data_IF_209663176943
#
_entry.id   IF_209663176943
#
_cell.length_a   1.000
_cell.length_b   1.000
_cell.length_c   1.000
_cell.angle_alpha   90.00
_cell.angle_beta   90.00
_cell.angle_gamma   90.00
#
_symmetry.space_group_name_H-M   'P 1'
#
loop_
_entity.id
_entity.type
_entity.pdbx_description
1 polymer ?
#
# COMPACT_ATOMS: atom_id res chain seq x y z
N UNK A 1 -13.10 5.28 21.08
CA UNK A 1 -12.09 5.37 19.94
C UNK A 1 -12.19 5.42 18.83
N UNK A 2 -13.17 5.47 18.44
CA UNK A 2 -13.63 5.90 16.64
C UNK A 2 -13.31 4.86 15.98
N UNK A 3 -13.32 3.63 15.79
CA UNK A 3 -12.86 2.69 15.40
C UNK A 3 -14.34 1.73 14.93
N UNK A 4 -14.17 2.02 13.66
CA UNK A 4 -15.54 1.39 12.54
C UNK A 4 -15.60 -0.31 12.80
N UNK A 5 -16.03 -0.20 13.95
CA UNK A 5 -16.59 -2.07 14.57
C UNK A 5 -17.20 -2.31 13.29
N UNK A 6 -18.63 -1.64 12.53
CA UNK A 6 -19.31 -2.49 11.60
C UNK A 6 -18.72 -2.97 10.56
N UNK A 7 -16.90 -2.56 10.31
CA UNK A 7 -16.51 -2.60 9.06
C UNK A 7 -15.99 -4.45 9.39
N UNK A 8 -15.88 -4.62 11.20
CA UNK A 8 -15.56 -5.89 11.70
C UNK A 8 -16.84 -6.88 11.64
N UNK A 9 -17.97 -6.36 11.57
CA UNK A 9 -19.05 -7.04 12.21
C UNK A 9 -19.53 -7.49 10.98
N UNK A 10 -19.22 -7.36 9.50
CA UNK A 10 -19.70 -8.66 8.94
C UNK A 10 -19.07 -9.92 8.85
N UNK A 11 -20.08 -11.37 8.61
CA UNK A 11 -19.94 -12.77 8.86
C UNK A 11 -18.27 -12.99 8.49
N UNK A 12 -17.14 -12.67 8.56
CA UNK A 12 -15.80 -12.91 8.06
C UNK A 12 -15.10 -13.26 9.11
N UNK A 13 -14.21 -13.98 9.17
CA UNK A 13 -13.04 -14.04 9.90
C UNK A 13 -12.51 -12.89 10.89
N UNK A 14 -12.96 -11.76 10.37
CA UNK A 14 -12.22 -10.11 11.15
C UNK A 14 -13.27 -10.30 12.49
N UNK A 15 -14.09 -10.49 12.41
CA UNK A 15 -15.14 -10.37 13.48
C UNK A 15 -14.86 -11.85 14.61
N UNK A 16 -15.30 -12.86 14.25
CA UNK A 16 -14.41 -13.55 15.16
C UNK A 16 -13.69 -13.52 15.86
N UNK A 17 -12.16 -13.01 15.34
CA UNK A 17 -10.66 -12.93 15.64
C UNK A 17 -11.01 -11.55 16.53
N UNK A 18 -12.07 -10.89 16.52
CA UNK A 18 -11.81 -9.64 17.05
C UNK A 18 -12.57 -9.75 18.31
N UNK A 19 -13.34 -9.96 18.71
CA UNK A 19 -14.43 -10.72 19.43
C UNK A 19 -13.37 -11.68 20.47
N UNK A 20 -12.62 -12.04 20.21
CA UNK A 20 -11.54 -12.88 21.27
C UNK A 20 -10.57 -12.20 22.23
N UNK A 21 -9.97 -11.22 21.45
CA UNK A 21 -9.39 -10.24 22.21
C UNK A 21 -9.56 -9.48 23.26
N UNK A 22 -8.53 -9.62 24.14
CA UNK A 22 -9.07 -8.36 25.77
C UNK A 22 -8.34 -6.95 25.23
N UNK A 23 -8.83 -6.21 25.45
CA UNK A 23 -8.42 -4.56 25.62
C UNK A 23 -7.01 -4.67 25.95
N UNK A 24 -7.10 -4.71 27.55
CA UNK A 24 -6.10 -4.61 28.40
C UNK A 24 -5.00 -5.71 27.94
N UNK A 25 -4.84 -6.64 27.94
CA UNK A 25 -4.28 -8.00 27.47
C UNK A 25 -3.69 -7.78 26.30
N UNK A 26 -4.21 -7.67 25.19
CA UNK A 26 -3.98 -7.95 24.28
C UNK A 26 -4.13 -6.83 22.77
N UNK A 27 -4.21 -5.63 23.39
CA UNK A 27 -4.47 -4.06 22.15
C UNK A 27 -3.67 -3.29 23.06
N UNK A 28 -3.64 -3.20 24.29
CA UNK A 28 -2.83 -1.61 24.69
C UNK A 28 -1.60 -1.46 24.19
N UNK A 29 -0.78 -2.96 24.36
CA UNK A 29 0.06 -2.32 23.74
C UNK A 29 1.13 -1.96 22.55
N UNK A 30 0.05 -2.63 21.42
CA UNK A 30 0.02 -2.45 20.25
C UNK A 30 -0.27 -0.87 20.11
N UNK A 31 -1.20 -0.29 20.53
CA UNK A 31 -1.67 1.16 20.77
C UNK A 31 -0.52 2.02 21.01
N UNK A 32 0.45 1.69 22.28
CA UNK A 32 1.06 2.11 22.25
C UNK A 32 2.06 2.23 21.59
N UNK A 33 2.70 1.07 20.70
CA UNK A 33 3.71 1.11 19.74
C UNK A 33 3.19 1.92 18.71
N UNK A 34 1.86 2.03 18.21
CA UNK A 34 1.47 2.85 17.15
C UNK A 34 1.50 4.25 17.61
N UNK A 35 1.31 4.98 18.70
CA UNK A 35 1.48 6.18 19.09
C UNK A 35 2.92 6.32 19.18
N UNK A 36 3.81 5.59 19.70
CA UNK A 36 4.85 5.95 19.46
C UNK A 36 5.74 6.06 18.23
N UNK A 37 4.78 5.15 17.06
CA UNK A 37 4.93 5.57 15.56
C UNK A 37 4.15 7.16 15.02
N UNK A 38 3.91 7.62 16.16
CA UNK A 38 3.09 8.98 15.74
C UNK A 38 1.92 8.91 14.81
N UNK A 39 1.28 7.37 15.00
CA UNK A 39 -0.02 7.02 14.50
C UNK A 39 -1.33 7.06 15.87
N UNK A 40 -1.97 8.66 15.53
CA UNK A 40 -2.77 9.23 17.01
C UNK A 40 -4.03 9.50 16.28
N UNK A 41 -5.18 9.25 17.69
CA UNK A 41 -6.33 10.10 17.23
C UNK A 41 -7.03 9.62 16.46
N UNK A 42 -7.82 9.98 14.99
CA UNK A 42 -8.52 9.72 14.20
C UNK A 42 -7.99 8.86 13.14
N UNK A 43 -6.47 9.32 13.20
CA UNK A 43 -5.32 8.52 12.65
C UNK A 43 -5.29 6.67 12.91
N UNK A 44 -5.38 6.57 14.40
CA UNK A 44 -5.09 5.15 15.36
C UNK A 44 -6.56 4.89 14.76
N UNK A 45 -7.52 5.33 15.21
CA UNK A 45 -8.81 5.02 14.60
C UNK A 45 -9.07 4.00 13.61
N UNK A 46 -8.54 5.12 12.61
CA UNK A 46 -8.56 4.32 10.74
C UNK A 46 -8.16 3.36 10.81
N UNK A 47 -6.73 3.57 11.12
CA UNK A 47 -5.48 2.58 10.88
C UNK A 47 -6.36 1.31 11.36
N UNK A 48 -6.80 1.04 12.49
CA UNK A 48 -7.54 -0.13 13.58
C UNK A 48 -8.48 -0.57 12.12
N UNK A 49 -9.39 -0.03 12.14
CA UNK A 49 -10.59 -0.23 11.18
C UNK A 49 -9.88 -0.76 10.28
N UNK A 50 -9.11 -0.78 9.56
CA UNK A 50 -8.64 -1.39 8.00
C UNK A 50 -8.06 -2.45 8.64
N UNK A 51 -7.12 -2.24 9.46
CA UNK A 51 -6.29 -3.29 9.95
C UNK A 51 -6.33 -3.79 11.36
N UNK A 52 -7.15 -4.64 11.51
CA UNK A 52 -7.19 -5.18 12.84
C UNK A 52 -6.57 -6.71 13.01
N UNK A 53 -5.60 -6.93 12.32
CA UNK A 53 -4.89 -8.22 12.15
C UNK A 53 -3.29 -7.82 12.94
N UNK A 54 -3.40 -6.29 12.81
CA UNK A 54 -1.95 -5.91 14.24
C UNK A 54 -1.44 -6.54 15.54
N UNK A 55 -2.57 -6.95 15.49
CA UNK A 55 -3.06 -7.61 17.12
C UNK A 55 -2.54 -9.00 17.30
N UNK A 56 -2.25 -9.81 15.87
CA UNK A 56 -2.16 -11.25 15.70
C UNK A 56 -0.67 -10.99 15.62
N UNK A 57 0.25 -9.70 15.46
CA UNK A 57 1.81 -9.98 15.45
C UNK A 57 2.29 -9.35 16.97
N UNK A 58 3.86 -10.05 16.90
CA UNK A 58 4.25 -9.30 18.03
C UNK A 58 4.72 -8.16 18.19
N UNK A 59 4.85 -7.63 18.97
CA UNK A 59 5.26 -6.41 18.99
C UNK A 59 7.01 -6.50 18.88
N UNK A 60 7.78 -7.02 19.14
CA UNK A 60 8.67 -7.60 18.57
C UNK A 60 9.56 -7.60 16.96
N UNK A 61 8.13 -8.54 16.37
CA UNK A 61 8.28 -8.06 14.97
C UNK A 61 7.71 -7.18 13.98
N UNK A 62 6.84 -6.56 14.70
CA UNK A 62 6.48 -5.18 13.93
C UNK A 62 7.66 -4.28 14.39
N UNK A 63 8.40 -3.72 15.61
CA UNK A 63 9.57 -3.07 16.06
C UNK A 63 10.72 -3.41 14.34
N UNK A 64 11.00 -5.11 14.02
CA UNK A 64 11.89 -5.62 13.32
C UNK A 64 11.19 -4.62 11.84
N UNK A 65 10.51 -4.99 11.72
CA UNK A 65 9.91 -4.60 10.29
C UNK A 65 10.02 -3.40 9.76
N UNK A 66 9.31 -2.20 11.00
CA UNK A 66 10.05 -0.71 10.80
C UNK A 66 11.35 -0.83 10.81
N UNK A 67 12.13 -0.82 11.37
CA UNK A 67 13.60 -1.10 11.63
C UNK A 67 14.17 -1.00 9.95
N UNK A 68 13.32 -2.44 9.25
CA UNK A 68 13.64 -2.47 8.06
C UNK A 68 13.13 -1.38 7.11
N UNK A 69 12.07 -0.96 7.56
CA UNK A 69 11.72 0.60 6.56
C UNK A 69 12.65 1.60 6.73
N UNK A 70 13.19 2.05 7.77
CA UNK A 70 13.91 2.64 8.63
C UNK A 70 15.47 2.68 7.33
N UNK A 71 15.50 1.09 7.39
CA UNK A 71 16.96 0.36 6.79
C UNK A 71 16.95 1.24 5.27
N UNK A 72 16.07 0.93 4.36
CA UNK A 72 15.88 1.61 3.08
C UNK A 72 15.41 3.06 2.70
N UNK A 73 15.56 3.72 3.95
CA UNK A 73 16.12 5.44 3.65
C UNK A 73 14.53 5.94 4.28
N UNK A 74 13.46 5.19 4.54
CA UNK A 74 12.36 6.11 5.06
C UNK A 74 12.40 6.73 6.72
N UNK A 75 12.25 7.90 6.78
CA UNK A 75 12.93 8.63 7.75
C UNK A 75 10.91 8.12 9.20
N UNK A 76 11.23 8.48 10.28
CA UNK A 76 9.96 8.47 11.30
C UNK A 76 8.63 8.93 10.83
N UNK A 77 8.76 9.88 10.13
CA UNK A 77 7.79 10.69 9.51
C UNK A 77 7.32 10.08 8.23
N UNK A 78 8.06 9.23 7.43
CA UNK A 78 7.55 9.15 6.40
C UNK A 78 6.89 7.44 6.77
N UNK A 79 7.09 6.59 7.86
CA UNK A 79 6.76 5.74 8.10
C UNK A 79 5.27 5.63 8.71
N UNK A 80 5.29 6.76 9.52
CA UNK A 80 3.89 7.03 9.91
C UNK A 80 2.70 7.54 9.09
N UNK A 81 2.80 8.16 7.73
CA UNK A 81 2.35 8.29 6.91
C UNK A 81 1.96 7.22 5.27
N UNK A 82 3.32 6.69 5.62
CA UNK A 82 2.98 5.17 4.76
C UNK A 82 2.12 4.48 5.59
N UNK A 83 1.94 4.19 7.20
CA UNK A 83 1.57 3.16 7.80
C UNK A 83 -0.17 3.73 7.97
N UNK A 84 -0.27 4.85 8.08
CA UNK A 84 -1.66 5.45 7.94
C UNK A 84 -2.21 5.54 6.86
N UNK A 85 -1.60 5.01 5.80
CA UNK A 85 -2.28 5.03 3.95
C UNK A 85 -2.74 3.50 3.91
N UNK A 86 -1.22 2.85 4.58
CA UNK A 86 -1.82 1.47 4.07
C UNK A 86 -1.18 0.40 5.45
N UNK A 87 -2.22 0.65 6.35
CA UNK A 87 -2.38 -0.09 7.30
C UNK A 87 -1.77 -1.65 7.48
N UNK A 88 -2.12 -2.46 6.55
CA UNK A 88 -1.83 -3.55 5.99
C UNK A 88 0.41 -3.78 5.85
N UNK A 89 0.96 -2.91 5.35
CA UNK A 89 2.21 -3.19 5.34
C UNK A 89 2.79 -3.66 6.64
N UNK A 90 2.62 -2.76 7.30
CA UNK A 90 3.41 -3.87 8.72
C UNK A 90 3.06 -5.06 8.69
N UNK A 91 2.26 -5.62 8.27
CA UNK A 91 1.77 -6.95 8.63
C UNK A 91 2.65 -8.00 7.82
N UNK A 92 2.89 -6.81 6.54
CA UNK A 92 4.30 -7.93 5.77
C UNK A 92 5.56 -8.22 6.43
N UNK A 93 6.03 -9.73 6.31
CA UNK A 93 7.50 -9.79 6.97
C UNK A 93 8.20 -8.67 6.33
N UNK A 94 9.63 -8.58 6.64
CA UNK A 94 10.75 -8.35 6.05
C UNK A 94 11.15 -8.89 4.54
N UNK A 95 11.28 -10.16 4.21
CA UNK A 95 11.51 -11.02 3.15
C UNK A 95 10.46 -10.73 2.17
N UNK A 96 9.03 -10.74 2.62
CA UNK A 96 7.91 -10.11 1.66
C UNK A 96 8.07 -8.64 1.24
N UNK A 97 8.34 -7.59 2.19
CA UNK A 97 8.59 -6.23 1.84
C UNK A 97 9.58 -6.25 0.75
N UNK A 98 10.57 -6.81 0.83
CA UNK A 98 11.94 -6.37 0.16
C UNK A 98 11.80 -7.78 -1.46
N UNK A 99 10.95 -8.61 -1.59
CA UNK A 99 10.78 -9.34 -2.45
C UNK A 99 9.69 -8.15 -3.40
N UNK A 100 8.77 -8.03 -2.54
CA UNK A 100 7.66 -6.44 -3.52
C UNK A 100 8.45 -5.24 -4.07
N UNK A 101 9.54 -4.65 -2.88
CA UNK A 101 10.21 -3.60 -3.47
C UNK A 101 11.60 -3.81 -4.81
N UNK A 102 11.78 -4.96 -4.66
CA UNK A 102 12.33 -5.39 -5.84
C UNK A 102 11.94 -5.67 -7.11
N UNK A 103 10.54 -6.36 -6.96
CA UNK A 103 9.93 -6.76 -8.22
C UNK A 103 9.30 -5.25 -8.92
N UNK A 104 8.98 -4.62 -8.28
CA UNK A 104 8.85 -3.16 -8.84
C UNK A 104 9.71 -2.32 -9.20
N UNK A 105 11.10 -2.89 -8.52
CA UNK A 105 12.48 -2.45 -9.08
C UNK A 105 12.82 -2.38 -10.45
N UNK A 106 12.91 -4.01 -10.33
CA UNK A 106 13.00 -4.49 -11.98
C UNK A 106 12.38 -4.15 -13.21
N UNK A 107 10.20 -4.14 -12.72
CA UNK A 107 10.01 -4.32 -13.72
C UNK A 107 9.31 -3.16 -14.40
N UNK A 108 10.11 -2.09 -13.66
CA UNK A 108 9.77 -0.34 -13.78
C UNK A 108 10.91 0.02 -13.92
N UNK A 109 12.07 -0.83 -13.66
CA UNK A 109 13.62 -0.05 -13.65
C UNK A 109 14.15 1.03 -13.23
N UNK A 110 13.23 0.79 -11.74
CA UNK A 110 13.43 1.89 -10.29
C UNK A 110 14.77 2.42 -10.07
N UNK A 111 15.24 3.41 -9.63
CA UNK A 111 16.52 3.13 -8.91
C UNK A 111 15.96 3.50 -7.63
N UNK A 112 16.61 3.35 -6.33
CA UNK A 112 16.24 3.26 -5.46
C UNK A 112 15.73 4.58 -4.40
N UNK A 113 15.83 5.63 -5.29
CA UNK A 113 15.41 6.56 -4.48
C UNK A 113 13.72 6.86 -5.34
N UNK A 114 13.57 6.42 -6.34
CA UNK A 114 12.46 6.09 -7.44
C UNK A 114 11.62 4.89 -6.65
N UNK A 115 12.37 3.81 -6.18
CA UNK A 115 11.44 2.83 -5.24
C UNK A 115 11.01 4.34 -4.39
N UNK A 116 11.59 4.76 -3.24
CA UNK A 116 11.15 5.09 -2.20
C UNK A 116 9.97 6.52 -2.07
N UNK A 117 10.65 7.22 -3.62
CA UNK A 117 9.11 8.20 -3.80
C UNK A 117 7.92 7.47 -4.19
N UNK A 118 8.01 6.48 -4.92
CA UNK A 118 6.81 5.82 -5.12
C UNK A 118 6.01 5.10 -3.87
N UNK A 119 6.88 4.18 -2.97
CA UNK A 119 5.91 4.23 -1.81
C UNK A 119 5.78 4.76 -0.77
N UNK A 120 6.41 6.57 -1.05
CA UNK A 120 5.49 7.44 -0.51
C UNK A 120 4.26 7.84 -1.33
N UNK A 121 4.39 8.05 -2.55
CA UNK A 121 3.30 8.46 -3.08
C UNK A 121 2.01 7.47 -3.56
N UNK A 122 2.23 6.00 -3.26
CA UNK A 122 1.50 5.20 -3.33
C UNK A 122 1.41 3.84 -2.48
N UNK A 123 1.33 4.08 -1.05
CA UNK A 123 2.09 3.22 -0.52
C UNK A 123 1.29 1.34 -0.66
N UNK A 124 0.08 2.02 -0.53
CA UNK A 124 -0.78 0.62 -0.95
C UNK A 124 -0.41 -0.01 -2.14
N UNK A 125 0.33 -0.09 -2.90
CA UNK A 125 0.67 -0.58 -3.93
C UNK A 125 1.47 -2.12 -3.17
N UNK A 126 2.19 -1.63 -2.26
CA UNK A 126 2.90 -3.03 -1.75
C UNK A 126 2.23 -3.82 -1.29
N UNK A 127 0.69 -3.33 -0.44
CA UNK A 127 -0.04 -4.50 0.00
C UNK A 127 -0.84 -5.42 -1.07
N UNK A 128 -0.82 -4.73 -2.77
CA UNK A 128 -1.58 -5.58 -3.40
C UNK A 128 -0.92 -6.84 -4.03
N UNK A 129 -1.71 -7.52 -4.59
CA UNK A 129 -1.02 -9.00 -5.27
C UNK A 129 -0.05 -8.17 -6.36
N UNK A 130 1.03 -8.57 -6.77
CA UNK A 130 1.64 -8.21 -7.82
C UNK A 130 1.34 -8.52 -8.96
N UNK A 131 0.62 -10.02 -9.16
CA UNK A 131 0.39 -10.05 -10.28
C UNK A 131 -0.89 -9.24 -11.28
N UNK A 132 -1.81 -8.86 -10.40
CA UNK A 132 -2.96 -7.45 -10.64
C UNK A 132 -2.37 -6.28 -11.48
N UNK A 133 -0.81 -5.98 -10.86
CA UNK A 133 0.18 -4.57 -11.25
C UNK A 133 0.17 -5.34 -12.22
N UNK A 134 1.26 -6.64 -12.44
CA UNK A 134 1.58 -7.10 -13.33
C UNK A 134 0.69 -7.46 -15.05
N UNK A 135 -0.37 -7.53 -14.74
CA UNK A 135 -1.71 -7.82 -15.65
C UNK A 135 -2.04 -5.95 -15.99
N UNK A 136 -2.08 -5.56 -15.23
CA UNK A 136 -2.72 -3.90 -15.88
C UNK A 136 -1.15 -3.57 -16.48
N UNK A 137 -0.32 -3.40 -15.72
CA UNK A 137 1.13 -2.88 -16.90
C UNK A 137 1.05 -3.49 -18.16
N UNK A 138 1.13 -5.14 -18.28
CA UNK A 138 0.75 -5.63 -19.76
C UNK A 138 -0.23 -5.57 -20.26
N UNK A 139 -1.34 -5.19 -20.12
CA UNK A 139 -2.56 -4.79 -20.80
C UNK A 139 -2.19 -3.21 -21.41
N UNK A 140 -1.87 -2.28 -20.42
CA UNK A 140 -1.17 -1.02 -20.60
C UNK A 140 -0.31 -1.18 -22.31
N UNK A 141 0.78 -1.81 -21.87
CA UNK A 141 1.85 -2.20 -22.79
C UNK A 141 1.19 -2.59 -24.12
N UNK A 142 0.18 -3.72 -23.99
CA UNK A 142 -0.27 -4.55 -25.35
C UNK A 142 -1.60 -4.23 -25.86
N UNK A 143 -2.53 -3.23 -25.40
CA UNK A 143 -4.07 -2.93 -25.82
C UNK A 143 -3.57 -1.45 -25.96
N UNK A 144 -2.92 -0.84 -24.96
CA UNK A 144 -2.98 0.88 -24.94
C UNK A 144 -1.89 1.24 -25.82
N UNK A 145 -0.72 0.08 -26.21
CA UNK A 145 0.37 0.42 -26.57
C UNK A 145 1.56 1.43 -26.35
N UNK A 146 1.73 1.36 -24.72
CA UNK A 146 2.36 2.33 -24.23
C UNK A 146 3.98 1.73 -24.57
N UNK A 147 4.79 2.29 -24.73
CA UNK A 147 6.39 1.94 -24.30
C UNK A 147 6.64 1.64 -23.33
N UNK A 148 8.23 0.74 -22.84
CA UNK A 148 8.50 0.64 -21.77
C UNK A 148 9.00 2.10 -21.03
N UNK A 149 8.98 3.10 -21.75
CA UNK A 149 9.76 4.23 -21.02
C UNK A 149 8.87 4.88 -20.98
N UNK A 150 8.12 4.44 -21.66
CA UNK A 150 6.43 5.39 -21.64
C UNK A 150 5.83 5.09 -19.83
N UNK A 151 5.69 3.80 -20.15
CA UNK A 151 4.73 3.05 -18.87
C UNK A 151 6.18 3.69 -17.52
N UNK A 152 7.27 2.99 -17.75
CA UNK A 152 8.02 4.31 -15.97
C UNK A 152 7.90 5.63 -16.24
N UNK A 153 7.60 5.60 -16.84
CA UNK A 153 7.01 7.47 -16.83
C UNK A 153 5.49 7.80 -16.13
N UNK A 154 5.06 7.26 -16.51
CA UNK A 154 3.87 6.98 -15.98
C UNK A 154 3.62 6.49 -14.56
N UNK A 155 4.36 5.33 -14.39
CA UNK A 155 4.44 5.01 -12.90
C UNK A 155 4.97 6.09 -11.94
N UNK A 156 6.36 6.77 -12.64
CA UNK A 156 7.32 7.61 -11.66
C UNK A 156 6.60 9.40 -11.06
N UNK A 157 5.43 9.78 -12.10
CA UNK A 157 4.82 10.58 -12.70
C UNK A 157 3.26 10.06 -11.48
N UNK A 158 2.77 8.83 -11.86
CA UNK A 158 1.42 8.78 -10.86
C UNK A 158 1.08 7.09 -10.40
N UNK A 159 2.15 6.63 -9.69
CA UNK A 159 1.90 5.23 -9.18
C UNK A 159 0.67 5.06 -8.65
N UNK A 160 -0.27 5.63 -8.26
CA UNK A 160 -1.96 5.25 -7.81
C UNK A 160 -2.96 4.67 -9.16
N UNK A 161 -1.72 4.91 -10.49
CA UNK A 161 -3.15 4.31 -11.46
C UNK A 161 -2.78 2.95 -11.45
N UNK A 162 -2.15 2.22 -10.85
CA UNK A 162 -1.99 0.87 -10.87
C UNK A 162 -2.55 0.36 -9.82
N UNK A 163 -3.01 0.97 -8.92
CA UNK A 163 -4.10 0.90 -7.78
C UNK A 163 -5.74 0.39 -8.18
N UNK A 164 -5.92 1.20 -9.56
CA UNK A 164 -7.25 0.89 -10.15
C UNK A 164 -6.97 -0.15 -10.76
N UNK A 165 -8.83 -0.93 -11.02
CA UNK A 165 -8.93 -1.63 -11.93
C UNK A 165 -8.87 -1.42 -13.58
N UNK A 166 -7.84 -1.72 -14.61
CA UNK A 166 -7.80 -1.60 -15.30
C UNK A 166 -8.59 -1.51 -16.58
N UNK A 167 -9.95 -2.01 -16.43
CA UNK A 167 -11.21 -1.77 -17.24
C UNK A 167 -11.31 -0.49 -17.17
N UNK A 168 -10.90 0.55 -16.04
CA UNK A 168 -11.46 2.17 -16.09
C UNK A 168 -10.25 2.93 -16.44
N UNK A 169 -8.97 2.38 -16.45
CA UNK A 169 -8.02 3.16 -17.43
C UNK A 169 -8.39 2.86 -18.47
N UNK A 170 -8.81 1.70 -19.48
CA UNK A 170 -8.98 1.62 -20.79
C UNK A 170 -10.05 2.82 -21.39
N UNK A 171 -11.24 2.77 -20.40
CA UNK A 171 -12.62 3.32 -20.68
C UNK A 171 -11.88 4.85 -20.76
N UNK A 172 -11.13 5.03 -19.60
CA UNK A 172 -11.04 6.92 -19.55
C UNK A 172 -9.96 6.80 -20.47
N UNK A 173 -8.77 6.01 -21.30
CA UNK A 173 -8.25 6.08 -22.24
C UNK A 173 -8.91 6.68 -23.50
N UNK A 174 -9.78 5.20 -23.97
CA UNK A 174 -10.67 5.62 -24.96
C UNK A 174 -11.32 6.88 -24.83
N UNK A 175 -11.88 7.28 -23.89
CA UNK A 175 -12.61 8.87 -23.60
C UNK A 175 -11.71 9.90 -24.26
N UNK A 176 -10.54 9.75 -23.74
CA UNK A 176 -9.36 11.17 -24.08
C UNK A 176 -9.11 10.90 -25.09
N UNK A 177 -8.74 9.46 -26.03
CA UNK A 177 -8.16 9.28 -27.38
C UNK A 177 -9.59 9.70 -28.23
N UNK A 178 -10.43 8.25 -28.13
CA UNK A 178 -11.56 8.76 -29.28
C UNK A 178 -12.41 10.41 -29.59
N UNK A 179 -12.76 10.84 -28.01
CA UNK A 179 -13.86 12.00 -27.66
C UNK A 179 -13.38 13.06 -27.81
N UNK A 180 -12.41 12.91 -27.17
CA UNK A 180 -11.19 14.21 -26.78
C UNK A 180 -9.94 14.83 -27.66
N UNK A 181 -9.91 13.81 -28.68
CA UNK A 181 -8.84 14.08 -29.54
C UNK A 181 -7.61 14.45 -29.35
N UNK A 182 -7.08 13.94 -28.18
CA UNK A 182 -5.87 14.06 -27.67
C UNK A 182 -4.61 13.27 -28.31
N UNK A 183 -3.77 14.10 -29.07
CA UNK A 183 -3.01 13.20 -29.48
C UNK A 183 -2.07 12.55 -28.53
N UNK A 184 -1.26 11.30 -28.76
CA UNK A 184 -0.52 11.16 -28.17
C UNK A 184 0.93 11.79 -28.70
N UNK A 185 1.31 13.26 -27.96
CA UNK A 185 2.53 13.78 -27.86
C UNK A 185 4.05 13.32 -28.05
N UNK A 186 4.41 12.76 -29.21
CA UNK A 186 5.52 11.53 -28.81
C UNK A 186 7.06 12.54 -28.61
#
# INVERSE_FOLDING_TARGET
MGVDVYRWNQPNAKAKYILTLNFERDCLQHLVFLNELGIKNKSLAKFLSYNPWIFKETIDDLRIRVNYLESKGFNQENICDILTRAPFLINLSTKMLDTKLNWFRKKFHLTDKEVQEFVLQAPKLITLPLQDISNTYFNMNTQLGFEYAELKKIFNQYAKLFIYDYKLIELNFDFLYNEMNISRQR
#
